data_IF_930648599993
#
_entry.id   IF_930648599993
#
_cell.length_a   1.000
_cell.length_b   1.000
_cell.length_c   1.000
_cell.angle_alpha   90.00
_cell.angle_beta   90.00
_cell.angle_gamma   90.00
#
_symmetry.space_group_name_H-M   'P 1'
#
loop_
_entity.id
_entity.type
_entity.pdbx_description
1 polymer ?
#
# COMPACT_ATOMS: atom_id res chain seq x y z
N UNK A 1 3.43 -10.79 -37.38
CA UNK A 1 4.76 -11.33 -36.93
C UNK A 1 4.34 -12.70 -36.43
N UNK A 2 5.29 -13.54 -36.10
CA UNK A 2 5.39 -15.17 -35.58
C UNK A 2 5.15 -14.75 -34.39
N UNK A 3 4.12 -16.33 -33.76
CA UNK A 3 3.60 -15.85 -32.39
C UNK A 3 5.13 -16.69 -32.02
N UNK A 4 5.13 -15.53 -30.58
CA UNK A 4 6.35 -15.97 -29.52
C UNK A 4 6.29 -17.42 -29.44
N UNK A 5 6.92 -18.38 -29.22
CA UNK A 5 7.08 -19.84 -28.76
C UNK A 5 6.42 -19.40 -27.55
N UNK A 6 5.83 -20.97 -26.77
CA UNK A 6 5.04 -21.40 -25.56
C UNK A 6 6.74 -20.60 -24.55
N UNK A 7 7.98 -21.30 -24.83
CA UNK A 7 8.95 -20.55 -23.56
C UNK A 7 9.41 -19.20 -23.96
N UNK A 8 9.76 -18.71 -24.80
CA UNK A 8 9.41 -17.06 -24.79
C UNK A 8 8.20 -16.11 -24.15
N UNK A 9 7.04 -16.72 -24.34
CA UNK A 9 5.94 -16.52 -23.81
C UNK A 9 6.20 -16.41 -22.29
N UNK A 10 5.92 -17.77 -21.60
CA UNK A 10 6.70 -17.99 -19.91
C UNK A 10 7.77 -17.45 -19.75
N UNK A 11 8.74 -16.83 -20.52
CA UNK A 11 9.91 -15.95 -19.92
C UNK A 11 9.34 -14.90 -19.53
N UNK A 12 8.50 -13.82 -20.65
CA UNK A 12 8.15 -12.52 -20.58
C UNK A 12 6.90 -13.09 -19.94
N UNK A 13 6.33 -13.62 -19.49
CA UNK A 13 5.04 -13.36 -18.64
C UNK A 13 5.78 -13.51 -17.33
N UNK A 14 7.02 -14.24 -17.06
CA UNK A 14 7.26 -14.30 -15.26
C UNK A 14 8.40 -12.95 -15.32
N UNK A 15 9.16 -12.24 -16.04
CA UNK A 15 9.69 -11.25 -16.85
C UNK A 15 9.10 -9.88 -16.19
N UNK A 16 7.67 -9.78 -16.89
CA UNK A 16 6.40 -8.79 -16.53
C UNK A 16 5.94 -8.96 -15.45
N UNK A 17 5.76 -10.06 -14.44
CA UNK A 17 5.15 -10.03 -13.30
C UNK A 17 5.87 -9.39 -12.10
N UNK A 18 4.93 -8.60 -11.59
CA UNK A 18 5.62 -8.09 -10.53
C UNK A 18 4.53 -8.69 -9.03
N UNK A 19 5.02 -8.84 -7.54
CA UNK A 19 4.74 -9.22 -6.78
C UNK A 19 4.97 -8.72 -5.47
N UNK A 20 3.81 -8.19 -5.30
CA UNK A 20 3.71 -7.09 -3.86
C UNK A 20 3.15 -8.15 -2.67
N UNK A 21 3.12 -8.37 -1.57
CA UNK A 21 2.82 -8.94 -0.28
C UNK A 21 2.25 -7.52 0.48
N UNK A 22 0.66 -8.09 0.92
CA UNK A 22 0.16 -7.44 2.15
C UNK A 22 1.36 -7.22 3.67
N UNK A 23 1.52 -6.52 3.98
CA UNK A 23 1.96 -6.93 5.41
C UNK A 23 1.01 -6.13 6.12
N UNK A 24 -0.07 -7.09 7.01
CA UNK A 24 -1.26 -6.44 7.58
C UNK A 24 -1.06 -6.56 9.24
N UNK A 25 0.12 -7.32 9.62
CA UNK A 25 0.00 -7.55 11.11
C UNK A 25 1.27 -7.52 11.66
N UNK A 26 1.58 -7.62 13.01
CA UNK A 26 2.69 -7.12 13.86
C UNK A 26 3.38 -8.06 13.10
N UNK A 27 3.03 -9.44 13.57
CA UNK A 27 3.59 -10.45 13.02
C UNK A 27 4.52 -10.39 12.06
N UNK A 28 3.98 -10.15 10.67
CA UNK A 28 4.69 -9.40 9.45
C UNK A 28 5.31 -8.99 9.33
N UNK A 29 5.25 -7.21 10.61
CA UNK A 29 6.28 -6.59 10.39
C UNK A 29 7.67 -6.81 11.07
N UNK A 30 7.28 -8.11 12.11
CA UNK A 30 8.49 -8.81 12.72
C UNK A 30 9.55 -9.82 12.05
N UNK A 31 9.00 -9.94 10.66
CA UNK A 31 9.25 -11.18 9.94
C UNK A 31 10.17 -10.58 8.54
N UNK A 32 9.63 -9.17 8.42
CA UNK A 32 9.65 -8.53 7.20
C UNK A 32 11.05 -8.59 6.30
N UNK A 33 12.07 -8.44 7.03
CA UNK A 33 13.29 -8.37 6.65
C UNK A 33 13.66 -9.99 5.92
N UNK A 34 12.92 -11.00 6.63
CA UNK A 34 12.99 -12.76 5.85
C UNK A 34 11.96 -12.91 4.69
N UNK A 35 10.93 -11.68 5.00
CA UNK A 35 10.06 -11.72 3.62
C UNK A 35 10.37 -10.40 2.49
N UNK A 36 10.94 -10.00 2.52
CA UNK A 36 11.22 -8.94 1.48
C UNK A 36 12.85 -9.50 1.19
N UNK A 37 13.49 -10.28 1.40
CA UNK A 37 14.62 -11.11 1.18
C UNK A 37 14.48 -11.85 -0.10
N UNK A 38 13.46 -12.69 -0.22
CA UNK A 38 12.84 -13.28 -1.14
C UNK A 38 13.01 -12.96 -2.53
N UNK A 39 13.70 -13.11 -3.59
CA UNK A 39 14.31 -12.75 -4.69
C UNK A 39 12.97 -12.61 -5.64
N UNK A 40 11.60 -13.18 -5.62
CA UNK A 40 10.34 -13.06 -6.27
C UNK A 40 9.45 -11.87 -5.42
N UNK A 41 10.05 -11.29 -4.28
CA UNK A 41 9.04 -10.35 -4.36
C UNK A 41 9.76 -8.82 -4.64
N UNK A 42 9.21 -8.04 -5.21
CA UNK A 42 9.32 -6.83 -5.02
C UNK A 42 8.87 -5.91 -4.73
N UNK A 43 7.58 -5.74 -3.57
CA UNK A 43 7.79 -4.87 -2.44
C UNK A 43 6.39 -5.31 -1.63
N UNK A 44 6.50 -4.76 -0.80
CA UNK A 44 4.94 -4.33 0.69
C UNK A 44 4.14 -3.63 0.61
N UNK A 45 2.86 -3.92 0.54
CA UNK A 45 1.64 -2.91 0.67
C UNK A 45 1.29 -3.03 2.28
N UNK A 46 0.75 -2.13 2.84
CA UNK A 46 0.65 -1.82 4.00
C UNK A 46 -1.23 -1.93 3.96
N UNK A 47 -2.03 -2.34 4.21
CA UNK A 47 -3.43 -1.92 4.84
C UNK A 47 -3.39 -1.51 6.03
N UNK A 48 -4.00 -0.08 6.42
CA UNK A 48 -4.00 0.15 7.53
C UNK A 48 -4.88 -0.51 8.13
N UNK A 49 -6.04 -1.00 7.34
CA UNK A 49 -7.57 -1.33 8.68
C UNK A 49 -7.13 -2.30 8.78
N UNK A 50 -6.86 -3.21 7.94
CA UNK A 50 -6.40 -4.99 8.51
C UNK A 50 -5.15 -5.48 9.34
N UNK A 51 -4.22 -4.33 9.13
CA UNK A 51 -3.20 -4.14 10.49
C UNK A 51 -3.85 -3.40 11.40
N UNK A 52 -4.03 -2.59 12.28
CA UNK A 52 -4.90 -1.62 13.38
C UNK A 52 -5.79 -2.61 14.16
N UNK A 53 -6.91 -3.96 12.70
CA UNK A 53 -7.14 -4.66 13.29
C UNK A 53 -6.68 -5.93 14.32
N UNK A 54 -5.78 -6.27 13.00
CA UNK A 54 -4.87 -7.43 13.69
C UNK A 54 -3.90 -7.00 15.47
N UNK A 55 -3.51 -5.91 15.59
CA UNK A 55 -3.25 -4.99 16.74
C UNK A 55 -4.67 -4.96 17.66
N UNK A 56 -5.60 -5.07 17.32
CA UNK A 56 -6.94 -4.87 18.74
C UNK A 56 -7.10 -2.77 18.66
N UNK A 57 -6.37 -2.37 17.77
CA UNK A 57 -6.53 -0.81 17.80
C UNK A 57 -7.38 -0.43 17.00
N UNK A 58 -8.82 -1.18 16.32
CA UNK A 58 -9.28 -0.60 15.12
C UNK A 58 -9.60 0.56 14.91
N UNK A 59 -9.26 1.12 13.61
CA UNK A 59 -9.37 2.66 13.25
C UNK A 59 -8.48 3.59 13.82
N UNK A 60 -7.36 3.36 15.20
CA UNK A 60 -6.71 3.64 15.57
C UNK A 60 -5.32 3.87 14.84
N UNK A 61 -5.49 4.50 13.68
CA UNK A 61 -4.51 5.09 12.78
C UNK A 61 -3.37 5.81 13.11
N UNK A 62 -3.64 6.57 13.96
CA UNK A 62 -2.27 7.18 14.49
C UNK A 62 -2.20 6.90 15.96
N UNK A 63 -1.98 5.81 15.98
CA UNK A 63 -1.37 4.90 17.13
C UNK A 63 0.13 4.70 17.33
N UNK A 64 1.21 5.11 18.08
CA UNK A 64 2.43 4.87 17.80
C UNK A 64 2.92 3.42 17.02
N UNK A 65 2.46 2.81 17.94
CA UNK A 65 2.92 0.96 17.13
C UNK A 65 2.51 0.80 16.05
N UNK A 66 1.71 1.07 15.28
CA UNK A 66 1.30 0.81 14.33
C UNK A 66 1.79 1.98 13.20
N UNK A 67 2.34 3.02 13.56
CA UNK A 67 3.16 3.96 12.56
C UNK A 67 4.58 3.47 12.95
N UNK A 68 5.23 2.86 13.52
CA UNK A 68 6.19 2.28 14.21
C UNK A 68 6.21 1.14 13.32
N UNK A 69 5.16 0.25 13.26
CA UNK A 69 5.51 -1.05 12.25
C UNK A 69 5.50 -0.76 10.85
N UNK A 70 4.72 0.30 10.36
CA UNK A 70 4.73 1.17 9.02
C UNK A 70 5.99 1.26 8.62
N UNK A 71 6.63 2.15 9.66
CA UNK A 71 8.08 2.59 9.57
C UNK A 71 9.18 1.71 9.23
N UNK A 72 9.03 0.37 10.11
CA UNK A 72 9.94 -0.70 10.01
C UNK A 72 10.10 -1.33 8.73
N UNK A 73 8.38 -1.43 7.93
CA UNK A 73 8.37 -2.43 7.13
C UNK A 73 8.99 -1.47 5.73
N UNK A 74 8.89 -0.13 5.76
CA UNK A 74 9.31 1.19 4.75
C UNK A 74 10.80 0.90 4.87
N UNK A 75 11.35 0.58 5.80
CA UNK A 75 12.98 0.74 6.12
C UNK A 75 13.50 -0.44 5.86
N UNK A 76 13.19 -1.22 5.97
CA UNK A 76 13.15 -2.75 5.11
C UNK A 76 13.25 -2.85 3.57
N UNK A 77 11.87 -2.69 2.94
CA UNK A 77 12.24 -2.04 1.80
C UNK A 77 13.06 -1.13 1.33
N UNK A 78 13.33 -0.45 1.75
CA UNK A 78 14.08 0.47 1.32
C UNK A 78 15.66 -0.15 1.04
N UNK A 79 16.17 -0.64 2.57
CA UNK A 79 17.34 -1.71 2.78
C UNK A 79 17.34 -2.72 1.69
N UNK A 80 16.51 -3.66 1.31
CA UNK A 80 16.52 -4.07 0.64
C UNK A 80 16.00 -3.51 -1.37
N UNK A 81 15.99 -2.74 -1.14
CA UNK A 81 15.78 -1.62 -2.75
C UNK A 81 14.65 -2.26 -3.26
N UNK A 82 13.39 -2.74 -2.60
CA UNK A 82 12.30 -2.79 -3.15
C UNK A 82 11.32 -2.12 -2.75
N UNK A 83 9.95 -1.86 -3.58
CA UNK A 83 8.78 -0.94 -3.25
C UNK A 83 8.06 -1.33 -2.02
N UNK A 84 7.82 -0.08 -1.50
CA UNK A 84 6.51 -0.03 -0.51
C UNK A 84 5.68 0.56 -0.90
N UNK A 85 4.11 0.28 -0.58
CA UNK A 85 3.11 1.25 -0.59
C UNK A 85 1.85 0.81 0.66
N UNK A 86 1.61 1.97 0.59
CA UNK A 86 0.76 2.14 1.85
C UNK A 86 -0.95 2.70 1.30
N UNK A 87 -2.16 2.18 1.73
CA UNK A 87 -3.56 2.13 1.25
C UNK A 87 -3.38 3.62 2.38
N UNK A 88 -4.41 5.12 1.87
CA UNK A 88 -4.53 5.74 2.59
C UNK A 88 -5.70 6.69 1.91
N UNK A 89 -6.44 7.17 2.52
CA UNK A 89 -7.65 7.93 1.44
C UNK A 89 -7.28 9.51 2.50
N UNK A 90 -6.93 10.07 2.99
CA UNK A 90 -5.97 11.28 3.43
C UNK A 90 -5.12 11.61 2.45
N UNK A 91 -4.70 12.93 1.63
CA UNK A 91 -3.78 13.27 1.16
C UNK A 91 -2.48 13.75 1.48
N UNK A 92 -2.55 14.35 2.76
CA UNK A 92 -1.18 14.74 3.58
C UNK A 92 -0.53 13.65 4.02
N UNK A 93 -1.64 12.76 4.56
CA UNK A 93 -0.49 11.60 4.94
C UNK A 93 -0.10 10.94 3.94
N UNK A 94 -0.65 10.58 2.40
CA UNK A 94 -0.22 10.30 1.67
C UNK A 94 1.06 10.42 1.37
N UNK A 95 1.20 12.06 0.92
CA UNK A 95 1.77 12.81 0.85
C UNK A 95 3.42 12.63 1.73
N UNK A 96 3.07 12.60 3.25
CA UNK A 96 3.99 12.43 4.02
C UNK A 96 5.28 10.78 3.79
N UNK A 97 4.17 10.19 3.52
CA UNK A 97 4.41 8.68 3.04
C UNK A 97 5.43 8.31 1.80
N UNK A 98 5.27 9.22 0.58
CA UNK A 98 6.07 9.75 -0.67
C UNK A 98 6.99 10.14 -0.15
N UNK A 99 7.12 11.31 1.45
CA UNK A 99 8.56 12.10 1.32
C UNK A 99 9.27 10.75 1.88
N UNK A 100 8.94 10.02 2.61
CA UNK A 100 9.52 9.12 3.78
C UNK A 100 10.04 7.84 2.66
N UNK A 101 10.08 8.27 1.15
CA UNK A 101 10.32 6.97 0.69
C UNK A 101 9.43 5.93 -0.08
N UNK A 102 8.28 6.24 0.17
CA UNK A 102 6.97 4.77 -0.62
C UNK A 102 6.94 5.19 -2.06
N UNK A 103 7.12 4.51 -2.87
CA UNK A 103 7.13 4.56 -4.14
C UNK A 103 5.59 4.27 -4.91
N UNK A 104 4.53 3.42 -3.56
CA UNK A 104 3.48 2.55 -3.95
C UNK A 104 2.16 3.53 -3.61
N UNK A 105 1.66 4.23 -4.04
CA UNK A 105 0.12 5.35 -3.62
C UNK A 105 -1.47 4.41 -3.67
N UNK A 106 -1.75 3.95 -2.81
CA UNK A 106 -2.73 2.80 -3.07
C UNK A 106 -3.54 4.45 -2.23
N UNK A 107 -4.43 5.01 -2.84
CA UNK A 107 -4.84 6.45 -2.81
C UNK A 107 -6.32 6.25 -2.87
N UNK A 108 -7.04 6.61 -1.56
CA UNK A 108 -8.10 5.93 -1.57
C UNK A 108 -8.78 4.74 -2.57
N UNK A 109 -10.49 4.81 -2.72
CA UNK A 109 -11.19 4.10 -3.68
C UNK A 109 -12.23 4.75 -4.98
N UNK A 110 -12.71 4.51 -5.66
CA UNK A 110 -13.27 5.22 -6.90
C UNK A 110 -14.33 5.10 -5.95
N UNK A 111 -14.87 4.68 -4.97
CA UNK A 111 -16.23 4.97 -4.37
C UNK A 111 -15.96 5.98 -3.54
N UNK A 112 -14.86 5.73 -2.36
CA UNK A 112 -14.79 6.97 -1.56
C UNK A 112 -14.43 8.78 -2.31
N UNK A 113 -13.88 8.25 -3.67
CA UNK A 113 -13.66 9.90 -4.24
C UNK A 113 -14.49 10.23 -4.94
N UNK A 114 -16.04 9.44 -5.28
CA UNK A 114 -17.18 9.84 -6.12
C UNK A 114 -18.39 10.09 -4.70
N UNK A 115 -18.07 9.86 -3.64
CA UNK A 115 -18.79 9.96 -2.17
C UNK A 115 -18.69 11.11 -1.72
N UNK A 116 -17.14 11.16 -1.71
CA UNK A 116 -16.92 12.79 -0.99
C UNK A 116 -16.62 13.75 -2.28
N UNK A 117 -16.81 14.16 -3.74
CA UNK A 117 -17.01 14.84 -4.38
C UNK A 117 -18.53 15.33 -4.61
N UNK A 118 -19.50 14.04 -4.50
CA UNK A 118 -20.65 13.98 -4.30
C UNK A 118 -21.74 15.02 -3.24
N UNK A 119 -20.94 14.45 -2.20
CA UNK A 119 -21.50 14.99 -0.31
C UNK A 119 -20.39 16.26 -0.47
N UNK A 120 -19.85 17.11 -1.50
CA UNK A 120 -19.68 18.62 -1.36
C UNK A 120 -20.20 18.72 -2.26
N UNK A 121 -20.45 18.57 -3.09
CA UNK A 121 -21.82 19.32 -3.97
C UNK A 121 -22.87 19.75 -3.51
N UNK A 122 -23.52 18.45 -3.25
CA UNK A 122 -24.58 18.38 -2.10
C UNK A 122 -24.97 19.47 -1.15
N UNK A 123 -23.98 19.06 -0.52
CA UNK A 123 -23.54 20.10 0.73
C UNK A 123 -24.08 21.40 0.43
N UNK A 124 -22.95 22.19 -0.64
CA UNK A 124 -23.19 23.65 -1.60
C UNK A 124 -24.39 23.95 -1.53
N UNK A 125 -25.27 22.97 -2.69
CA UNK A 125 -26.77 23.19 -3.24
C UNK A 125 -27.35 23.49 -1.96
N UNK A 126 -27.24 22.19 -0.84
CA UNK A 126 -28.53 22.63 0.19
C UNK A 126 -28.05 24.04 0.93
N UNK A 127 -26.83 24.68 1.34
CA UNK A 127 -26.39 25.68 1.98
C UNK A 127 -26.87 27.28 1.21
N UNK A 128 -27.10 26.75 -0.37
CA UNK A 128 -26.98 27.84 -1.57
C UNK A 128 -28.81 28.41 -1.22
N UNK A 129 -29.72 27.64 -0.27
CA UNK A 129 -30.95 27.74 -0.67
C UNK A 129 -31.91 28.02 0.90
#
# INVERSE_FOLDING_TARGET
GPCASTAEYIKAANDQTTIFVQAESPAAARNIDAIISSPWIDGVIVGPSDFTMSMGVIGQYEDGQFLGHCDAILQACLKARKHFGIHWSKLDVAMAWKKKGATIMLYSSATNLLREKASEVAGRLRSSW
#
